data_IF_186271786815
#
_entry.id   IF_186271786815
#
_cell.length_a   1.000
_cell.length_b   1.000
_cell.length_c   1.000
_cell.angle_alpha   90.00
_cell.angle_beta   90.00
_cell.angle_gamma   90.00
#
_symmetry.space_group_name_H-M   'P 1'
#
loop_
_entity.id
_entity.type
_entity.pdbx_description
1 polymer ?
#
# COMPACT_ATOMS: atom_id res chain seq x y z
N UNK A 1 29.33 10.74 30.51
CA UNK A 1 27.58 10.15 30.47
C UNK A 1 27.82 8.50 30.35
N UNK A 2 27.45 7.69 31.05
CA UNK A 2 27.14 6.23 30.89
C UNK A 2 26.32 6.00 30.81
N UNK A 3 25.59 5.57 29.68
CA UNK A 3 24.30 4.90 29.53
C UNK A 3 24.00 3.79 29.65
N UNK A 4 23.17 3.42 30.92
CA UNK A 4 23.23 2.14 31.45
C UNK A 4 22.57 1.20 30.40
N UNK A 5 21.92 0.92 28.86
CA UNK A 5 21.96 0.11 28.40
C UNK A 5 21.87 0.36 26.89
N UNK A 6 22.60 0.15 25.83
CA UNK A 6 21.61 0.41 24.50
C UNK A 6 19.89 0.16 24.31
N UNK A 7 19.51 0.97 24.55
CA UNK A 7 17.75 0.36 24.31
C UNK A 7 17.08 0.84 22.82
N UNK A 8 17.38 -0.08 21.82
CA UNK A 8 16.96 0.15 20.57
C UNK A 8 15.99 0.23 20.99
N UNK A 9 14.86 0.98 19.89
CA UNK A 9 13.03 0.86 20.08
C UNK A 9 12.87 -0.03 18.53
N UNK A 10 12.78 -1.45 18.53
CA UNK A 10 12.75 -2.15 17.32
C UNK A 10 11.49 -1.89 16.45
N UNK A 11 11.67 -1.15 15.00
CA UNK A 11 10.64 -1.14 14.18
C UNK A 11 9.77 -2.14 14.23
N UNK A 12 8.34 -1.99 15.02
CA UNK A 12 7.03 -2.91 14.47
C UNK A 12 7.21 -3.25 12.70
N UNK A 13 6.91 -4.31 12.24
CA UNK A 13 7.03 -5.10 11.40
C UNK A 13 5.95 -4.40 10.58
N UNK A 14 6.19 -3.23 9.96
CA UNK A 14 4.39 -3.00 9.08
C UNK A 14 4.35 -3.63 8.07
N UNK A 15 3.81 -4.15 8.34
CA UNK A 15 2.93 -5.46 7.44
C UNK A 15 1.96 -4.32 6.64
N UNK A 16 2.63 -4.35 4.96
CA UNK A 16 2.33 -3.63 4.24
C UNK A 16 0.61 -3.76 3.50
N UNK A 17 -0.12 -2.45 3.82
CA UNK A 17 -1.53 -2.91 3.59
C UNK A 17 -1.91 -3.71 2.66
N UNK A 18 -2.81 -4.04 2.37
CA UNK A 18 -2.76 -5.77 1.53
C UNK A 18 -3.44 -4.85 -0.17
N UNK A 19 -3.74 -3.84 -0.50
CA UNK A 19 -4.14 -3.01 -1.43
C UNK A 19 -2.80 -1.35 -1.89
N UNK A 20 -2.27 -1.97 -1.02
CA UNK A 20 -0.80 -0.25 -1.63
C UNK A 20 -0.63 -0.55 -2.70
N UNK A 21 0.06 -1.98 -2.79
CA UNK A 21 0.60 -2.22 -4.47
C UNK A 21 -0.59 -1.67 -5.85
N UNK A 22 -1.92 -2.14 -5.66
CA UNK A 22 -2.64 -1.61 -6.67
C UNK A 22 -2.84 -0.42 -6.24
N UNK A 23 -2.96 0.78 -5.43
CA UNK A 23 -3.37 1.82 -5.44
C UNK A 23 -1.45 2.56 -5.70
N UNK A 24 -0.94 2.15 -5.58
CA UNK A 24 0.41 2.43 -6.32
C UNK A 24 0.59 3.00 -7.97
N UNK A 25 -0.23 1.58 -8.38
CA UNK A 25 -0.34 1.46 -10.18
C UNK A 25 -1.07 2.43 -10.57
N UNK A 26 -2.12 2.33 -9.87
CA UNK A 26 -2.88 2.97 -10.61
C UNK A 26 -2.70 4.86 -10.61
N UNK A 27 -1.77 5.22 -9.23
CA UNK A 27 -1.47 6.55 -9.34
C UNK A 27 -0.18 6.82 -10.40
N UNK A 28 0.51 5.89 -10.69
CA UNK A 28 1.66 5.87 -11.54
C UNK A 28 0.52 5.69 -12.95
N UNK A 29 -0.31 5.07 -13.52
CA UNK A 29 -0.88 5.12 -14.61
C UNK A 29 -1.70 6.54 -14.76
N UNK A 30 -2.14 7.07 -13.87
CA UNK A 30 -2.61 8.63 -13.54
C UNK A 30 -1.40 9.40 -13.81
N UNK A 31 -0.29 9.48 -13.63
CA UNK A 31 0.92 10.56 -13.62
C UNK A 31 1.36 10.43 -14.49
N UNK A 32 1.00 9.55 -15.87
CA UNK A 32 1.59 9.14 -16.66
C UNK A 32 0.31 9.60 -17.66
N UNK A 33 -0.63 9.12 -17.78
CA UNK A 33 -2.10 9.57 -18.28
C UNK A 33 -2.89 10.26 -17.46
N UNK A 34 -4.60 10.99 -18.44
CA UNK A 34 -5.39 11.33 -17.58
C UNK A 34 -6.03 10.69 -16.74
N UNK A 35 -6.85 10.82 -15.53
CA UNK A 35 -7.89 9.86 -14.75
C UNK A 35 -8.54 9.33 -15.26
N UNK A 36 -9.49 10.05 -16.30
CA UNK A 36 -10.68 8.97 -17.39
C UNK A 36 -10.28 8.53 -18.43
N UNK A 37 -8.59 8.28 -18.69
CA UNK A 37 -8.28 7.27 -19.74
C UNK A 37 -8.57 5.88 -19.65
N UNK A 38 -8.72 5.46 -20.55
CA UNK A 38 -9.31 3.98 -20.56
C UNK A 38 -7.97 2.81 -20.64
N UNK A 39 -6.97 3.43 -20.78
CA UNK A 39 -5.80 2.39 -20.18
C UNK A 39 -5.31 2.36 -18.66
N UNK A 40 -6.24 2.77 -17.75
CA UNK A 40 -6.15 3.25 -16.63
C UNK A 40 -7.30 2.29 -16.08
N UNK A 41 -8.34 1.48 -16.58
CA UNK A 41 -9.42 0.79 -16.41
C UNK A 41 -8.69 -0.57 -15.92
N UNK A 42 -7.64 -0.99 -16.28
CA UNK A 42 -7.44 -2.49 -15.79
C UNK A 42 -6.92 -1.94 -13.97
N UNK A 43 -5.86 -1.20 -13.90
CA UNK A 43 -5.56 -0.96 -12.56
C UNK A 43 -6.42 -0.37 -11.60
N UNK A 44 -7.35 0.47 -12.32
CA UNK A 44 -8.54 0.69 -11.62
C UNK A 44 -9.80 -0.42 -11.19
N UNK A 45 -9.70 -1.79 -11.47
CA UNK A 45 -10.25 -2.63 -11.12
C UNK A 45 -9.63 -3.57 -10.55
N UNK A 46 -8.15 -3.88 -10.86
CA UNK A 46 -7.33 -4.78 -9.54
C UNK A 46 -7.77 -4.37 -8.24
N UNK A 47 -7.48 -2.60 -7.90
CA UNK A 47 -7.56 -2.02 -6.97
C UNK A 47 -8.90 -2.03 -6.36
N UNK A 48 -10.33 -2.04 -6.97
CA UNK A 48 -11.19 -2.40 -6.48
C UNK A 48 -11.40 -4.23 -6.15
N UNK A 49 -10.83 -4.72 -6.85
CA UNK A 49 -10.94 -6.00 -6.17
C UNK A 49 -10.10 -6.56 -5.25
N UNK A 50 -9.25 -5.56 -4.75
CA UNK A 50 -8.57 -5.88 -3.77
C UNK A 50 -9.15 -5.20 -2.50
N UNK A 51 -10.01 -4.10 -2.46
CA UNK A 51 -10.49 -3.37 -1.72
C UNK A 51 -12.12 -3.83 -1.39
N UNK A 52 -12.55 -4.92 -2.19
CA UNK A 52 -13.91 -5.39 -2.41
C UNK A 52 -13.22 -7.21 -1.02
N UNK A 53 -12.08 -7.26 -1.06
CA UNK A 53 -11.70 -8.33 0.06
C UNK A 53 -11.65 -7.60 1.49
N UNK A 54 -12.35 -8.45 2.39
CA UNK A 54 -12.19 -7.89 4.10
C UNK A 54 -11.27 -8.13 4.33
N UNK A 55 -10.10 -6.99 4.70
CA UNK A 55 -9.14 -6.79 5.62
C UNK A 55 -9.28 -7.91 6.64
N UNK A 56 -8.37 -8.77 6.68
CA UNK A 56 -8.14 -9.97 7.63
C UNK A 56 -7.13 -9.09 8.19
N UNK A 57 -7.03 -9.14 9.77
CA UNK A 57 -6.06 -8.39 10.27
C UNK A 57 -5.62 -10.00 11.01
N UNK A 58 -4.83 -10.36 10.21
CA UNK A 58 -3.76 -11.60 10.98
C UNK A 58 -3.96 -11.14 12.82
N UNK A 59 -4.47 -11.68 13.68
CA UNK A 59 -4.75 -11.94 14.43
C UNK A 59 -3.79 -12.33 15.83
#
# INVERSE_FOLDING_TARGET
MKLKALKVRPRKPFQTSPCLAEMGLLLECWSKVNVDDPRCAMTARALADCMAKPVRFAQ
#
